data_IF_191083039866
#
_entry.id   IF_191083039866
#
_cell.length_a   1.000
_cell.length_b   1.000
_cell.length_c   1.000
_cell.angle_alpha   90.00
_cell.angle_beta   90.00
_cell.angle_gamma   90.00
#
_symmetry.space_group_name_H-M   'P 1'
#
loop_
_entity.id
_entity.type
_entity.pdbx_description
1 polymer ?
#
# COMPACT_ATOMS: atom_id res chain seq x y z
N UNK A 1 48.56 13.39 12.32
CA UNK A 1 47.87 13.09 11.34
C UNK A 1 46.68 12.15 11.63
N UNK A 2 45.01 12.71 11.64
CA UNK A 2 43.73 11.71 12.14
C UNK A 2 43.71 10.44 11.12
N UNK A 3 44.04 9.37 11.52
CA UNK A 3 44.36 8.00 10.88
C UNK A 3 42.67 7.94 10.31
N UNK A 4 41.22 8.23 10.63
CA UNK A 4 40.12 7.75 10.67
C UNK A 4 39.56 8.99 10.23
N UNK A 5 38.13 8.39 9.84
CA UNK A 5 37.18 9.27 9.39
C UNK A 5 36.33 9.73 10.31
N UNK A 6 35.67 10.65 10.13
CA UNK A 6 34.76 11.52 10.96
C UNK A 6 33.47 10.27 11.80
N UNK A 7 33.39 10.50 12.54
CA UNK A 7 32.21 9.81 13.37
C UNK A 7 30.06 10.20 11.83
N UNK A 8 30.19 11.04 11.58
CA UNK A 8 29.37 11.41 10.27
C UNK A 8 29.98 10.55 8.98
N UNK A 9 30.76 10.50 8.45
CA UNK A 9 31.18 9.30 7.72
C UNK A 9 31.23 8.18 7.36
N UNK A 10 31.44 7.97 9.00
CA UNK A 10 31.04 6.14 9.54
C UNK A 10 29.77 5.96 9.52
N UNK A 11 29.18 6.48 10.61
CA UNK A 11 27.35 6.36 10.40
C UNK A 11 26.53 6.42 8.92
N UNK A 12 27.24 7.32 8.28
CA UNK A 12 26.46 7.21 6.97
C UNK A 12 26.53 5.86 5.99
N UNK A 13 28.00 5.74 6.07
CA UNK A 13 28.65 4.40 5.67
C UNK A 13 28.06 2.95 6.35
N UNK A 14 28.01 3.02 7.34
CA UNK A 14 27.49 1.45 7.95
C UNK A 14 25.51 1.30 7.73
N UNK A 15 24.76 2.58 8.07
CA UNK A 15 23.79 2.78 7.52
C UNK A 15 23.24 2.83 6.42
N UNK A 16 23.99 2.99 5.01
CA UNK A 16 24.03 2.93 3.83
C UNK A 16 24.32 1.08 3.72
N UNK A 17 25.34 0.67 4.42
CA UNK A 17 25.65 -0.91 4.07
C UNK A 17 24.52 -1.23 4.34
N UNK A 18 24.12 -1.41 5.62
CA UNK A 18 22.75 -2.20 6.12
C UNK A 18 21.71 -1.83 5.02
N UNK A 19 21.20 -1.01 4.81
CA UNK A 19 19.89 -0.61 3.95
C UNK A 19 20.19 -1.54 2.78
N UNK A 20 21.66 -1.28 1.83
CA UNK A 20 21.69 -1.80 0.91
C UNK A 20 22.17 -3.30 0.73
N UNK A 21 22.39 -4.23 1.75
CA UNK A 21 22.65 -5.30 2.12
C UNK A 21 21.16 -5.96 2.11
N UNK A 22 20.21 -5.28 3.31
CA UNK A 22 18.41 -5.43 3.02
C UNK A 22 17.81 -5.72 2.19
N UNK A 23 18.08 -4.47 1.35
CA UNK A 23 17.01 -4.51 0.08
C UNK A 23 18.14 -4.84 -0.75
N UNK A 24 19.21 -5.57 -1.11
CA UNK A 24 19.53 -6.82 -2.18
C UNK A 24 19.15 -8.04 -2.02
N UNK A 25 18.85 -8.44 -0.37
CA UNK A 25 18.58 -9.36 -0.46
C UNK A 25 16.70 -9.71 -0.32
N UNK A 26 16.06 -8.74 -0.27
CA UNK A 26 14.44 -8.15 -0.52
C UNK A 26 13.96 -8.59 -2.18
N UNK A 27 15.34 -7.65 -2.93
CA UNK A 27 14.95 -7.79 -4.11
C UNK A 27 15.23 -8.85 -4.99
N UNK A 28 16.22 -9.61 -4.34
CA UNK A 28 16.03 -11.44 -4.81
C UNK A 28 15.01 -12.15 -4.33
N UNK A 29 14.48 -12.11 -3.34
CA UNK A 29 13.57 -12.39 -2.59
C UNK A 29 12.16 -12.49 -3.18
N UNK A 30 12.02 -11.36 -3.55
CA UNK A 30 10.30 -10.57 -3.55
C UNK A 30 10.03 -10.96 -5.11
N UNK A 31 10.96 -11.08 -5.75
CA UNK A 31 11.05 -11.61 -7.14
C UNK A 31 10.35 -12.93 -7.57
N UNK A 32 11.11 -14.20 -6.77
CA UNK A 32 10.61 -15.65 -6.48
C UNK A 32 9.61 -15.48 -6.05
N UNK A 33 8.89 -14.79 -4.58
CA UNK A 33 7.70 -15.04 -3.40
C UNK A 33 6.53 -14.57 -4.51
N UNK A 34 6.98 -13.54 -5.26
CA UNK A 34 5.74 -13.17 -6.43
C UNK A 34 5.17 -14.26 -7.19
N UNK A 35 5.54 -15.45 -7.33
CA UNK A 35 5.52 -16.56 -8.35
C UNK A 35 4.53 -17.42 -7.38
N UNK A 36 5.05 -17.43 -6.31
CA UNK A 36 4.49 -18.65 -5.39
C UNK A 36 2.85 -17.81 -4.93
N UNK A 37 1.82 -18.06 -5.10
CA UNK A 37 0.59 -18.40 -4.64
C UNK A 37 0.68 -18.32 -2.97
N UNK A 38 1.39 -18.94 -2.55
CA UNK A 38 1.35 -18.84 -0.71
C UNK A 38 2.18 -17.35 0.04
N UNK A 39 2.85 -17.20 -1.49
CA UNK A 39 3.70 -15.75 -0.66
C UNK A 39 3.68 -14.89 -1.57
N UNK A 40 2.77 -14.42 -2.54
CA UNK A 40 2.35 -13.45 -3.25
C UNK A 40 1.64 -12.33 -2.64
N UNK A 41 1.08 -12.22 -1.62
CA UNK A 41 0.81 -11.23 -0.76
C UNK A 41 1.52 -10.44 -0.03
N UNK A 42 3.01 -11.55 0.52
CA UNK A 42 3.77 -10.87 1.65
C UNK A 42 4.92 -10.24 0.37
N UNK A 43 4.82 -11.12 -1.00
CA UNK A 43 5.89 -10.52 -1.86
C UNK A 43 5.33 -8.76 -2.09
N UNK A 44 3.86 -8.53 -2.11
CA UNK A 44 3.77 -7.34 -2.46
C UNK A 44 3.83 -6.13 -1.65
N UNK A 45 4.12 -6.55 -0.73
CA UNK A 45 4.45 -5.71 0.95
C UNK A 45 5.86 -5.56 0.57
N UNK A 46 6.99 -6.38 0.14
CA UNK A 46 8.10 -6.50 0.19
C UNK A 46 8.94 -5.28 -0.99
N UNK A 47 7.57 -5.18 -2.19
CA UNK A 47 8.11 -4.72 -3.41
C UNK A 47 7.64 -2.99 -2.36
N UNK A 48 6.77 -2.95 -1.60
CA UNK A 48 6.70 -1.49 -1.31
C UNK A 48 7.77 -1.21 -0.43
N UNK A 49 8.47 -2.22 0.17
CA UNK A 49 9.32 -2.00 1.07
C UNK A 49 10.93 -2.00 0.21
N UNK A 50 10.97 -2.48 -0.82
CA UNK A 50 11.84 -2.32 -1.13
C UNK A 50 12.22 -1.07 -2.21
N UNK A 51 11.27 -0.44 -2.47
CA UNK A 51 11.26 1.09 -2.79
C UNK A 51 11.39 1.96 -1.77
N UNK A 52 10.91 1.54 -0.92
CA UNK A 52 11.01 3.04 0.34
C UNK A 52 12.80 2.48 0.67
N UNK A 53 13.19 1.55 0.81
CA UNK A 53 14.57 1.62 0.87
C UNK A 53 15.47 1.61 0.01
N UNK A 54 15.16 2.05 -1.34
CA UNK A 54 15.88 2.17 -2.25
C UNK A 54 15.73 3.81 -2.56
N UNK A 55 14.61 4.22 -2.10
CA UNK A 55 14.71 5.88 -2.46
C UNK A 55 15.53 6.19 -0.86
N UNK A 56 15.18 5.56 0.15
CA UNK A 56 16.27 6.09 1.30
C UNK A 56 17.86 6.19 1.00
N UNK A 57 18.18 4.94 0.31
CA UNK A 57 19.28 4.64 -0.31
C UNK A 57 19.94 5.93 -0.65
N UNK A 58 19.21 5.91 -1.71
CA UNK A 58 19.44 7.40 -2.71
C UNK A 58 19.24 8.85 -1.84
N UNK A 59 18.47 8.77 -1.15
CA UNK A 59 18.77 10.11 -0.74
C UNK A 59 20.44 10.14 0.39
N UNK A 60 20.28 8.82 1.29
CA UNK A 60 21.71 9.11 2.25
C UNK A 60 22.82 9.01 1.21
N UNK A 61 22.69 8.33 0.17
CA UNK A 61 23.88 8.06 -0.76
C UNK A 61 24.34 9.60 -1.11
N UNK A 62 23.55 10.16 -1.78
CA UNK A 62 23.83 12.02 -1.93
C UNK A 62 24.14 12.97 -0.89
N UNK A 63 23.90 12.65 0.26
CA UNK A 63 24.28 13.69 1.47
C UNK A 63 25.51 12.67 1.89
N UNK A 64 26.02 11.21 1.49
CA UNK A 64 27.40 10.71 2.10
C UNK A 64 28.41 11.46 0.87
N UNK A 65 27.91 11.50 -0.66
CA UNK A 65 28.15 12.29 -1.60
C UNK A 65 28.60 13.63 -1.45
N UNK A 66 27.40 14.91 -0.84
CA UNK A 66 28.18 15.80 -0.78
C UNK A 66 28.75 16.16 0.56
N UNK A 67 29.01 15.06 1.96
CA UNK A 67 29.57 15.14 2.62
C UNK A 67 31.17 14.92 2.50
N UNK A 68 31.40 13.84 1.43
CA UNK A 68 32.46 13.58 1.04
C UNK A 68 33.51 14.62 0.70
N UNK A 69 32.52 15.46 -0.53
CA UNK A 69 33.06 16.52 -1.25
C UNK A 69 33.40 18.09 -0.54
N UNK A 70 32.53 18.24 0.50
CA UNK A 70 33.19 18.62 1.38
C UNK A 70 33.83 18.90 2.96
N UNK A 71 34.27 17.34 3.18
CA UNK A 71 35.47 17.22 4.21
C UNK A 71 36.14 15.95 3.33
N UNK A 72 37.92 16.61 3.54
CA UNK A 72 38.56 15.53 2.91
C UNK A 72 39.04 14.38 3.58
N UNK A 73 39.12 13.34 2.59
CA UNK A 73 39.40 11.99 3.32
C UNK A 73 40.86 11.78 3.96
N UNK A 74 40.59 10.75 5.15
CA UNK A 74 42.02 10.73 5.68
C UNK A 74 42.90 9.99 4.27
N UNK A 75 44.07 10.43 4.90
CA UNK A 75 44.93 9.98 3.51
C UNK A 75 45.32 8.42 3.09
N UNK A 76 45.46 8.06 2.27
CA UNK A 76 46.02 6.20 2.11
C UNK A 76 47.50 5.83 2.68
N UNK A 77 47.42 4.85 3.30
CA UNK A 77 48.94 4.24 3.51
C UNK A 77 49.89 4.48 2.54
N UNK A 78 51.34 5.39 2.81
CA UNK A 78 52.07 5.34 2.37
C UNK A 78 52.72 3.94 1.60
N UNK A 79 52.64 2.75 2.55
CA UNK A 79 52.83 1.87 2.11
C UNK A 79 51.95 1.16 1.26
N UNK A 80 51.27 1.52 0.67
CA UNK A 80 50.57 0.70 -0.12
C UNK A 80 50.92 1.56 -1.47
N UNK A 81 51.08 0.51 -2.83
CA UNK A 81 51.32 0.84 -4.32
C UNK A 81 50.40 1.52 -5.00
N UNK A 82 50.45 2.25 -5.50
CA UNK A 82 50.06 3.91 -6.38
C UNK A 82 48.82 3.16 -7.24
N UNK A 83 48.79 1.44 -7.79
CA UNK A 83 47.70 0.94 -7.83
C UNK A 83 47.03 1.14 -7.50
N UNK A 84 47.13 0.31 -6.20
CA UNK A 84 45.65 0.19 -5.21
C UNK A 84 45.05 1.59 -4.82
N UNK A 85 45.61 2.49 -4.38
CA UNK A 85 45.36 3.86 -4.65
C UNK A 85 44.26 4.96 -5.94
N UNK A 86 44.21 4.01 -7.02
CA UNK A 86 43.88 4.18 -8.28
C UNK A 86 42.87 3.50 -8.10
N UNK A 87 42.54 1.95 -8.12
CA UNK A 87 41.27 1.14 -7.83
C UNK A 87 40.62 1.71 -6.65
N UNK A 88 41.48 1.90 -5.52
CA UNK A 88 40.24 2.24 -4.50
C UNK A 88 39.72 3.36 -4.65
N UNK A 89 40.15 4.75 -5.24
CA UNK A 89 39.57 5.81 -6.08
C UNK A 89 38.30 4.90 -6.88
N UNK A 90 38.65 4.41 -7.92
CA UNK A 90 37.54 3.79 -8.80
C UNK A 90 36.32 3.03 -8.37
N UNK A 91 36.50 2.20 -7.47
CA UNK A 91 35.73 1.31 -6.99
C UNK A 91 34.97 2.55 -5.95
N UNK A 92 35.18 3.61 -5.11
CA UNK A 92 34.40 4.34 -4.59
C UNK A 92 33.60 5.27 -5.53
N UNK A 93 34.48 5.59 -6.79
CA UNK A 93 33.71 6.24 -7.99
C UNK A 93 32.22 5.41 -8.27
N UNK A 94 33.01 3.97 -8.19
CA UNK A 94 31.92 3.02 -8.96
C UNK A 94 30.60 3.01 -8.04
N UNK A 95 31.11 3.08 -6.81
CA UNK A 95 29.61 2.96 -5.59
C UNK A 95 29.38 3.92 -5.43
N UNK A 96 29.26 5.36 -5.68
CA UNK A 96 28.19 6.62 -5.82
C UNK A 96 27.78 6.79 -7.03
N UNK A 97 28.34 5.75 -8.32
CA UNK A 97 27.54 5.68 -9.47
C UNK A 97 26.18 4.76 -9.31
N UNK A 98 26.57 3.95 -8.60
CA UNK A 98 25.60 2.62 -8.96
C UNK A 98 24.47 2.69 -8.05
N UNK A 99 24.98 3.39 -6.32
CA UNK A 99 24.26 3.51 -5.18
C UNK A 99 22.75 4.71 -5.70
N UNK A 100 23.19 5.42 -6.95
CA UNK A 100 22.44 6.74 -7.77
C UNK A 100 21.35 5.85 -8.76
N UNK A 101 22.20 5.58 -9.34
CA UNK A 101 22.02 5.19 -10.91
C UNK A 101 20.55 3.82 -10.37
N UNK A 102 20.80 2.74 -9.57
CA UNK A 102 20.26 1.60 -9.45
C UNK A 102 19.07 2.62 -8.67
N UNK A 103 18.57 2.73 -7.61
CA UNK A 103 17.16 3.22 -7.31
C UNK A 103 16.27 4.52 -8.35
N UNK A 104 17.83 5.42 -8.53
CA UNK A 104 17.02 6.12 -9.71
C UNK A 104 16.67 5.39 -10.69
N UNK A 105 16.75 4.59 -11.52
CA UNK A 105 16.27 3.69 -12.66
C UNK A 105 15.36 2.62 -12.01
N UNK A 106 15.41 1.87 -10.60
CA UNK A 106 13.80 1.66 -10.16
C UNK A 106 12.77 2.62 -10.00
N UNK A 107 13.04 3.88 -9.62
CA UNK A 107 12.46 5.15 -9.16
C UNK A 107 11.29 5.27 -10.86
N UNK A 108 12.18 5.23 -11.90
CA UNK A 108 11.68 6.08 -13.11
C UNK A 108 11.18 4.87 -14.00
N UNK A 109 11.22 3.46 -13.62
CA UNK A 109 10.79 2.47 -13.68
C UNK A 109 9.04 2.39 -13.27
N UNK A 110 9.16 2.58 -12.34
CA UNK A 110 7.09 2.81 -11.34
C UNK A 110 6.87 4.19 -11.31
N UNK A 111 7.71 5.16 -12.16
CA UNK A 111 7.20 6.28 -12.80
C UNK A 111 6.32 5.98 -13.98
N UNK A 112 7.18 5.01 -14.91
CA UNK A 112 6.40 4.50 -16.27
C UNK A 112 4.98 3.71 -15.97
N UNK A 113 4.74 3.66 -14.78
CA UNK A 113 3.51 2.57 -14.16
C UNK A 113 2.89 1.62 -15.77
N UNK A 114 4.62 1.03 -15.94
CA UNK A 114 4.32 0.02 -16.94
C UNK A 114 4.73 -1.14 -16.41
N UNK A 115 4.03 -2.71 -16.75
CA UNK A 115 4.86 -4.12 -16.08
C UNK A 115 4.02 -5.31 -17.30
N UNK A 116 5.27 -5.66 -17.93
CA UNK A 116 4.87 -6.56 -18.75
C UNK A 116 3.89 -6.05 -20.33
N UNK A 117 2.84 -6.76 -19.97
CA UNK A 117 1.91 -6.21 -21.15
C UNK A 117 1.09 -5.37 -20.74
N UNK A 118 0.85 -5.22 -19.66
CA UNK A 118 -0.16 -4.14 -18.54
C UNK A 118 0.18 -3.23 -18.35
N UNK A 119 -0.53 -2.10 -17.91
CA UNK A 119 -0.39 -1.19 -17.15
C UNK A 119 -0.12 -1.57 -15.47
N UNK A 120 0.49 -0.55 -14.45
CA UNK A 120 1.12 -0.88 -13.19
C UNK A 120 0.57 0.24 -12.37
N UNK A 121 -0.65 0.47 -12.23
CA UNK A 121 -1.61 1.57 -11.44
C UNK A 121 -1.18 1.54 -10.49
N UNK A 122 -0.19 1.00 -9.18
CA UNK A 122 -0.49 0.90 -7.88
C UNK A 122 0.90 2.01 -7.77
N UNK A 123 0.29 3.10 -6.41
CA UNK A 123 1.01 4.05 -6.25
C UNK A 123 2.39 3.26 -5.49
N UNK A 124 4.07 4.70 -4.85
CA UNK A 124 4.71 3.72 -4.69
C UNK A 124 4.47 4.35 -3.34
N UNK A 125 4.14 4.13 -2.10
CA UNK A 125 4.48 4.71 -0.95
C UNK A 125 5.31 4.47 0.68
N UNK A 126 5.84 5.47 0.11
CA UNK A 126 7.22 5.58 1.39
C UNK A 126 7.09 5.28 3.27
N UNK A 127 7.17 4.00 3.08
CA UNK A 127 7.21 3.50 4.17
C UNK A 127 5.83 3.61 4.59
N UNK A 128 4.83 3.75 3.73
CA UNK A 128 3.33 3.42 4.30
C UNK A 128 2.95 5.35 5.07
N UNK A 129 3.65 6.27 4.64
CA UNK A 129 3.42 7.79 4.97
C UNK A 129 2.74 8.55 3.95
N UNK A 130 3.46 8.16 2.42
CA UNK A 130 3.08 9.35 1.94
C UNK A 130 3.43 8.89 0.46
N UNK A 131 2.25 9.25 -0.77
CA UNK A 131 2.72 8.47 -2.09
C UNK A 131 4.25 9.58 -2.60
N UNK A 132 5.24 8.91 -3.52
CA UNK A 132 6.15 9.57 -3.94
C UNK A 132 5.76 10.15 -5.31
N UNK A 133 5.53 10.90 -5.84
CA UNK A 133 5.67 11.30 -6.86
C UNK A 133 6.62 10.61 -8.30
N UNK A 134 5.53 10.70 -9.29
CA UNK A 134 6.03 10.35 -10.64
C UNK A 134 7.03 11.07 -11.44
N UNK A 135 8.19 10.58 -11.43
CA UNK A 135 9.56 11.57 -12.34
C UNK A 135 9.18 12.06 -13.51
N UNK A 136 9.41 12.96 -13.39
CA UNK A 136 9.44 14.20 -15.26
C UNK A 136 7.67 13.49 -15.84
N UNK A 137 6.94 13.32 -15.04
CA UNK A 137 5.80 13.41 -15.54
C UNK A 137 5.35 11.98 -16.68
N UNK A 138 6.27 10.68 -16.17
CA UNK A 138 6.64 9.54 -17.23
C UNK A 138 4.92 8.93 -17.14
N UNK A 139 4.62 9.01 -16.48
CA UNK A 139 2.99 8.18 -15.90
C UNK A 139 1.83 8.71 -17.04
N UNK A 140 2.36 10.25 -17.40
CA UNK A 140 1.01 10.82 -18.28
C UNK A 140 1.37 10.71 -19.98
N UNK A 141 2.55 9.92 -20.14
CA UNK A 141 3.08 9.59 -21.26
C UNK A 141 2.36 8.42 -22.21
N UNK A 142 2.15 8.11 -23.43
CA UNK A 142 1.11 7.55 -24.28
C UNK A 142 1.86 5.76 -23.53
N UNK A 143 0.91 5.28 -23.65
CA UNK A 143 1.66 3.34 -23.09
C UNK A 143 2.12 3.11 -23.99
N UNK A 144 2.29 3.35 -24.84
CA UNK A 144 3.08 2.71 -25.88
C UNK A 144 5.01 3.29 -25.35
N UNK A 145 5.14 4.37 -24.67
CA UNK A 145 6.11 4.91 -24.57
C UNK A 145 6.40 4.77 -23.33
N UNK A 146 5.29 4.43 -22.16
CA UNK A 146 5.21 4.01 -21.04
C UNK A 146 6.16 2.64 -21.02
N UNK A 147 5.62 1.47 -21.78
CA UNK A 147 6.11 -0.02 -21.95
C UNK A 147 7.71 0.28 -22.55
N UNK A 148 7.62 0.86 -23.69
CA UNK A 148 8.76 0.83 -24.55
C UNK A 148 9.84 1.15 -23.28
N UNK A 149 9.36 2.51 -22.22
CA UNK A 149 10.55 2.52 -21.28
C UNK A 149 10.88 1.60 -19.89
N UNK A 150 9.81 0.88 -19.70
CA UNK A 150 9.43 -0.10 -18.30
C UNK A 150 10.56 -0.98 -18.84
N UNK A 151 10.49 -1.39 -20.11
CA UNK A 151 11.26 -2.76 -21.16
C UNK A 151 12.65 -2.63 -20.92
N UNK A 152 13.34 -0.94 -21.12
CA UNK A 152 14.66 -1.02 -20.39
C UNK A 152 14.90 -0.55 -19.51
N UNK A 153 14.14 -0.08 -18.40
CA UNK A 153 14.76 0.03 -16.89
C UNK A 153 14.55 -1.07 -15.98
N UNK A 154 13.53 -2.11 -16.02
CA UNK A 154 13.60 -2.98 -15.00
C UNK A 154 15.01 -3.81 -15.09
N UNK A 155 14.93 -4.10 -16.71
CA UNK A 155 16.15 -4.79 -16.59
C UNK A 155 17.70 -4.04 -16.55
N UNK A 156 17.61 -3.00 -17.04
CA UNK A 156 18.83 -1.91 -16.25
C UNK A 156 19.05 -1.89 -14.69
N UNK A 157 17.62 -2.17 -14.46
CA UNK A 157 18.01 -1.90 -12.58
C UNK A 157 18.53 -3.26 -12.17
N UNK A 158 18.12 -4.43 -12.90
CA UNK A 158 18.43 -5.57 -12.50
C UNK A 158 20.22 -5.66 -12.80
N UNK A 159 20.74 -5.51 -14.16
CA UNK A 159 21.36 -5.67 -14.71
C UNK A 159 22.68 -4.90 -13.29
N UNK A 160 22.33 -3.07 -13.59
CA UNK A 160 23.09 -2.65 -12.21
C UNK A 160 23.21 -3.48 -10.99
N UNK A 161 22.33 -3.78 -10.74
CA UNK A 161 22.28 -4.74 -9.14
C UNK A 161 22.89 -5.63 -8.96
N UNK A 162 23.11 -6.27 -9.94
CA UNK A 162 24.04 -7.28 -10.51
C UNK A 162 25.54 -6.77 -10.49
N UNK A 163 25.99 -6.30 -11.29
CA UNK A 163 27.62 -5.22 -11.09
C UNK A 163 27.72 -4.53 -9.65
N UNK A 164 27.08 -3.85 -8.93
CA UNK A 164 26.72 -3.55 -7.97
C UNK A 164 27.11 -4.77 -7.04
N UNK A 165 26.04 -5.93 -7.00
CA UNK A 165 26.85 -7.43 -5.61
C UNK A 165 28.05 -7.76 -6.16
N UNK A 166 28.48 -7.34 -7.51
CA UNK A 166 29.96 -7.81 -7.47
C UNK A 166 31.22 -7.17 -6.99
N UNK A 167 30.79 -5.87 -7.32
CA UNK A 167 31.71 -4.70 -6.94
C UNK A 167 31.78 -5.10 -4.87
N UNK A 168 30.29 -5.03 -4.38
CA UNK A 168 30.33 -5.18 -3.15
C UNK A 168 31.14 -6.47 -2.69
N UNK A 169 30.87 -7.17 -3.20
CA UNK A 169 31.61 -8.57 -3.21
C UNK A 169 33.20 -8.37 -2.80
N UNK A 170 33.74 -7.77 -3.84
CA UNK A 170 34.99 -7.46 -4.23
C UNK A 170 35.43 -6.34 -2.78
N UNK A 171 34.68 -5.34 -2.66
CA UNK A 171 34.93 -4.53 -1.70
C UNK A 171 35.25 -5.04 -0.23
N UNK A 172 34.41 -5.84 0.31
CA UNK A 172 34.37 -6.58 1.46
C UNK A 172 35.49 -7.58 1.70
N UNK A 173 36.15 -8.60 0.11
CA UNK A 173 36.69 -9.30 0.34
C UNK A 173 38.25 -8.52 0.77
N UNK A 174 38.34 -7.20 -0.37
CA UNK A 174 39.54 -6.28 -0.19
C UNK A 174 39.70 -5.78 1.10
N UNK A 175 38.50 -5.32 2.41
CA UNK A 175 38.54 -4.96 3.40
C UNK A 175 39.05 -6.52 4.10
N UNK A 176 38.21 -7.45 3.72
CA UNK A 176 39.06 -8.65 4.82
C UNK A 176 40.52 -8.95 3.94
N UNK A 177 40.39 -8.88 3.35
CA UNK A 177 41.91 -8.84 2.53
C UNK A 177 43.11 -8.33 3.58
N UNK A 178 42.55 -7.08 3.35
CA UNK A 178 43.76 -5.61 4.41
C UNK A 178 43.87 -6.13 5.52
N UNK A 179 42.35 -6.30 6.54
CA UNK A 179 42.00 -6.83 7.85
C UNK A 179 43.26 -8.25 8.04
N UNK A 180 42.86 -9.21 7.25
CA UNK A 180 43.42 -10.53 7.98
C UNK A 180 44.57 -11.13 7.59
N UNK A 181 44.74 -10.72 6.15
CA UNK A 181 46.37 -10.66 5.52
C UNK A 181 47.16 -10.12 5.65
N UNK A 182 47.42 -8.56 5.00
CA UNK A 182 47.90 -7.56 5.12
C UNK A 182 48.10 -6.83 6.41
N UNK A 183 47.30 -6.90 7.53
CA UNK A 183 47.36 -6.69 8.59
C UNK A 183 47.47 -4.97 8.78
N UNK A 184 47.02 -4.76 8.05
CA UNK A 184 46.69 -3.04 7.95
C UNK A 184 45.56 -2.11 8.70
N UNK A 185 45.55 -0.87 8.74
CA UNK A 185 44.31 -0.25 9.55
C UNK A 185 43.27 -0.04 8.70
N UNK A 186 43.22 -0.39 7.28
CA UNK A 186 42.30 0.23 6.26
C UNK A 186 40.59 0.31 6.72
N UNK A 187 40.42 -1.19 7.37
CA UNK A 187 38.96 -1.69 7.95
C UNK A 187 38.57 -0.86 9.61
N UNK A 188 39.71 -0.46 9.84
CA UNK A 188 39.65 0.35 11.37
C UNK A 188 39.54 1.85 11.40
N UNK A 189 39.51 2.27 10.08
CA UNK A 189 39.37 3.88 9.73
C UNK A 189 37.73 3.89 9.48
N UNK A 190 37.23 3.06 9.24
CA UNK A 190 35.93 2.94 8.65
C UNK A 190 34.88 2.42 10.40
N UNK A 191 35.59 1.55 11.37
CA UNK A 191 34.87 0.86 12.41
C UNK A 191 34.52 1.81 13.34
N UNK A 192 33.19 1.51 13.88
CA UNK A 192 32.04 2.66 14.61
C UNK A 192 32.92 2.60 15.78
N UNK A 193 33.62 1.31 16.82
CA UNK A 193 33.39 1.45 18.27
C UNK A 193 34.75 1.74 18.44
N UNK A 194 35.87 2.50 18.11
CA UNK A 194 37.17 2.97 19.00
C UNK A 194 36.77 4.55 19.35
N UNK A 195 36.83 4.93 20.70
CA UNK A 195 36.54 5.83 20.91
C UNK A 195 38.23 6.92 21.09
N UNK A 196 37.94 8.14 21.07
CA UNK A 196 38.60 9.22 20.64
C UNK A 196 39.59 8.86 22.28
N UNK A 197 40.66 8.23 21.84
CA UNK A 197 41.97 7.93 22.96
C UNK A 197 43.46 7.24 23.12
N UNK A 198 42.80 6.02 21.59
CA UNK A 198 43.97 5.05 21.52
C UNK A 198 44.73 5.48 20.60
N UNK A 199 45.13 6.09 20.30
CA UNK A 199 46.04 6.16 19.30
C UNK A 199 47.71 6.51 20.02
N UNK A 200 47.75 5.08 20.17
CA UNK A 200 49.05 4.05 20.52
C UNK A 200 48.96 3.10 21.03
N UNK A 201 49.33 1.72 20.42
CA UNK A 201 48.89 0.22 20.49
C UNK A 201 47.76 -0.60 19.90
N UNK A 202 48.17 -1.25 18.99
CA UNK A 202 48.12 -2.64 18.52
C UNK A 202 49.31 -3.54 18.45
N UNK A 203 50.52 -3.62 18.92
CA UNK A 203 51.09 -4.46 18.70
C UNK A 203 51.01 -5.09 20.18
N UNK A 204 50.10 -6.43 20.03
CA UNK A 204 49.82 -7.17 20.94
C UNK A 204 48.19 -8.61 20.74
N UNK A 205 48.56 -9.42 20.86
CA UNK A 205 47.67 -10.63 21.05
C UNK A 205 46.79 -10.09 21.41
N UNK A 206 44.97 -10.09 21.19
CA UNK A 206 44.19 -10.02 21.82
C UNK A 206 42.41 -10.36 21.20
N UNK A 207 41.53 -11.13 21.14
CA UNK A 207 40.25 -11.15 20.88
C UNK A 207 39.31 -10.33 20.76
N UNK A 208 38.72 -10.25 19.96
CA UNK A 208 37.24 -9.27 20.14
C UNK A 208 36.06 -9.85 19.60
N UNK A 209 35.55 -11.25 20.47
CA UNK A 209 34.33 -11.99 20.28
C UNK A 209 32.34 -11.65 20.67
N UNK A 210 32.98 -10.22 21.33
CA UNK A 210 31.86 -9.48 21.38
C UNK A 210 30.88 -8.14 20.88
N UNK A 211 31.80 -7.87 20.12
CA UNK A 211 30.84 -6.30 19.29
C UNK A 211 30.19 -7.12 17.92
N UNK A 212 30.42 -7.76 17.87
CA UNK A 212 29.50 -8.33 16.55
C UNK A 212 28.20 -8.74 17.29
N UNK A 213 28.01 -9.02 17.96
CA UNK A 213 26.75 -9.46 18.34
C UNK A 213 25.50 -8.43 18.43
N UNK A 214 26.04 -7.52 18.47
CA UNK A 214 25.32 -6.26 18.97
C UNK A 214 24.78 -5.15 17.71
N UNK A 215 25.79 -5.31 16.68
CA UNK A 215 25.11 -4.77 15.76
C UNK A 215 24.40 -5.28 14.72
N UNK A 216 24.72 -6.90 14.94
CA UNK A 216 23.70 -7.98 14.07
C UNK A 216 22.25 -7.84 14.93
N UNK A 217 22.12 -7.68 16.41
CA UNK A 217 20.68 -7.53 16.96
C UNK A 217 20.11 -6.15 17.27
N UNK A 218 20.76 -5.24 17.08
CA UNK A 218 20.33 -3.82 16.88
C UNK A 218 19.73 -3.94 15.06
N UNK A 219 20.57 -4.39 14.01
CA UNK A 219 19.66 -4.72 13.02
C UNK A 219 18.38 -5.62 12.96
N UNK A 220 18.49 -6.33 13.79
CA UNK A 220 17.30 -7.21 13.65
C UNK A 220 15.76 -6.36 14.45
N UNK A 221 16.58 -5.80 15.10
CA UNK A 221 15.33 -5.00 16.01
C UNK A 221 14.83 -3.98 14.80
N UNK A 222 15.63 -3.28 14.36
CA UNK A 222 15.24 -2.17 13.42
C UNK A 222 14.28 -2.64 12.44
N UNK A 223 14.29 -3.82 11.94
CA UNK A 223 13.73 -4.65 11.13
C UNK A 223 12.18 -5.15 11.69
N UNK A 224 12.30 -5.58 12.88
CA UNK A 224 11.57 -6.20 13.57
C UNK A 224 10.48 -5.34 14.38
N UNK A 225 10.82 -4.02 14.90
CA UNK A 225 10.06 -2.64 15.73
C UNK A 225 9.29 -1.86 14.64
N UNK A 226 9.21 -1.94 13.24
CA UNK A 226 8.74 -1.31 12.49
C UNK A 226 7.55 -2.16 12.32
N UNK A 227 7.11 -3.28 12.71
CA UNK A 227 5.81 -3.95 12.14
C UNK A 227 4.50 -3.07 13.29
N UNK A 228 4.77 -1.92 14.60
CA UNK A 228 3.62 -1.56 15.22
C UNK A 228 3.40 -0.29 14.96
N UNK A 229 3.56 0.59 13.73
CA UNK A 229 3.09 1.35 13.59
C UNK A 229 1.81 1.45 12.90
N UNK A 230 0.35 1.71 13.88
CA UNK A 230 -0.87 2.27 13.48
C UNK A 230 -0.54 2.84 12.38
N UNK A 231 -1.62 3.07 11.36
CA UNK A 231 -1.58 4.15 10.35
C UNK A 231 -2.17 5.27 10.67
N UNK A 232 -1.25 6.13 10.09
CA UNK A 232 -1.59 7.41 10.87
C UNK A 232 -3.16 7.60 10.46
N UNK A 233 -4.23 8.46 11.04
CA UNK A 233 -5.53 8.26 11.08
C UNK A 233 -5.22 9.51 9.73
N UNK A 234 -6.52 8.65 8.16
CA UNK A 234 -7.06 9.06 7.69
C UNK A 234 -7.37 10.27 7.56
N UNK A 235 -6.86 11.72 7.04
CA UNK A 235 -7.17 12.75 6.84
C UNK A 235 -8.88 13.31 6.63
N UNK A 236 -9.43 13.49 8.24
CA UNK A 236 -10.92 13.45 7.54
C UNK A 236 -11.16 14.25 6.58
N UNK A 237 -11.87 14.03 5.41
CA UNK A 237 -12.28 14.84 4.60
C UNK A 237 -13.00 15.59 4.97
N UNK A 238 -13.20 17.08 3.77
CA UNK A 238 -14.05 17.98 4.84
C UNK A 238 -14.99 17.73 4.82
N UNK A 239 -16.09 18.39 5.78
CA UNK A 239 -17.29 18.60 5.86
C UNK A 239 -18.32 18.52 4.57
N UNK A 240 -17.86 19.31 3.75
CA UNK A 240 -18.59 19.44 2.45
C UNK A 240 -19.41 17.46 1.83
N UNK A 241 -18.71 16.46 1.94
CA UNK A 241 -18.91 15.29 1.09
C UNK A 241 -20.32 14.98 1.77
N UNK A 242 -21.23 15.11 2.94
CA UNK A 242 -22.12 14.60 3.55
C UNK A 242 -23.11 15.63 3.08
N UNK A 243 -23.07 16.45 2.70
CA UNK A 243 -24.00 17.40 1.67
C UNK A 243 -24.40 16.87 0.12
N UNK A 244 -23.18 16.78 0.07
CA UNK A 244 -23.41 16.41 -1.53
C UNK A 244 -23.80 14.71 -1.47
N UNK A 245 -23.55 14.31 -0.58
CA UNK A 245 -24.46 12.58 -0.37
C UNK A 245 -25.48 12.61 -0.65
N UNK A 246 -26.18 14.06 0.66
CA UNK A 246 -27.37 13.92 0.46
C UNK A 246 -27.82 14.77 -0.43
N UNK A 247 -27.37 15.62 -1.27
CA UNK A 247 -28.10 16.72 -2.41
C UNK A 247 -28.67 15.23 -3.72
N UNK A 248 -27.29 14.52 -3.43
CA UNK A 248 -26.84 13.14 -4.60
C UNK A 248 -28.71 12.49 -4.24
N UNK A 249 -28.81 12.15 -2.79
CA UNK A 249 -29.89 11.19 -2.47
C UNK A 249 -31.44 12.13 -3.12
N UNK A 250 -31.43 12.95 -2.65
CA UNK A 250 -32.19 13.93 -2.80
C UNK A 250 -32.86 13.86 -4.27
N UNK A 251 -32.17 14.34 -4.93
CA UNK A 251 -32.50 14.17 -6.84
C UNK A 251 -32.60 13.21 -6.88
N UNK A 252 -32.16 11.37 -6.42
CA UNK A 252 -32.37 10.39 -7.00
C UNK A 252 -33.71 9.99 -6.81
N UNK A 253 -34.18 10.76 -5.47
CA UNK A 253 -35.57 10.02 -4.96
C UNK A 253 -36.82 11.39 -5.19
N UNK A 254 -36.24 12.49 -6.26
CA UNK A 254 -37.30 13.14 -6.59
C UNK A 254 -38.70 12.45 -7.38
N UNK A 255 -38.19 11.58 -8.58
CA UNK A 255 -39.17 10.99 -9.01
C UNK A 255 -39.85 9.69 -8.21
N UNK A 256 -39.77 9.68 -6.46
CA UNK A 256 -40.58 8.15 -5.96
C UNK A 256 -41.47 8.65 -5.17
N UNK A 257 -42.68 8.40 -5.41
CA UNK A 257 -43.86 8.34 -4.55
C UNK A 257 -43.65 8.72 -2.82
N UNK A 258 -43.93 10.02 -2.13
CA UNK A 258 -43.40 10.79 -1.25
C UNK A 258 -44.55 10.73 -0.28
N UNK A 259 -45.54 9.82 -0.49
CA UNK A 259 -46.92 9.56 -0.19
C UNK A 259 -46.74 8.19 0.97
N UNK A 260 -45.98 7.73 0.29
CA UNK A 260 -45.41 6.14 1.38
C UNK A 260 -44.93 6.54 2.88
N UNK A 261 -45.30 5.67 3.80
CA UNK A 261 -44.72 5.81 5.25
C UNK A 261 -43.05 6.15 4.92
N UNK A 262 -42.17 6.50 5.23
CA UNK A 262 -40.67 6.28 5.33
C UNK A 262 -40.20 5.71 6.36
N UNK A 263 -39.15 4.95 6.01
CA UNK A 263 -38.51 4.04 7.06
C UNK A 263 -37.05 4.94 7.35
N UNK A 264 -36.68 5.16 8.84
CA UNK A 264 -35.25 5.13 8.89
C UNK A 264 -34.24 4.12 9.20
N UNK A 265 -33.00 4.22 8.31
CA UNK A 265 -32.54 3.53 8.37
C UNK A 265 -31.44 3.23 9.61
N UNK A 266 -30.90 1.99 10.40
CA UNK A 266 -30.16 2.13 11.55
C UNK A 266 -28.60 2.08 10.80
N UNK A 267 -28.09 3.06 11.45
CA UNK A 267 -26.74 2.64 10.62
C UNK A 267 -25.76 2.00 11.16
N UNK A 268 -26.11 1.68 12.59
CA UNK A 268 -24.99 0.81 13.40
C UNK A 268 -25.41 -0.46 13.12
N UNK A 269 -26.39 -1.12 12.57
CA UNK A 269 -26.74 -2.54 12.25
C UNK A 269 -26.60 -2.65 10.90
N UNK A 270 -26.63 -1.55 9.69
CA UNK A 270 -26.62 -1.68 8.38
C UNK A 270 -25.48 -1.58 7.80
N UNK A 271 -24.94 -2.77 6.97
CA UNK A 271 -23.85 -2.80 5.99
C UNK A 271 -24.26 -3.06 4.57
N UNK A 272 -22.96 -2.10 3.90
CA UNK A 272 -22.91 -2.80 2.45
C UNK A 272 -21.49 -3.15 2.56
N UNK A 273 -21.15 -4.41 2.06
CA UNK A 273 -19.82 -4.92 2.65
C UNK A 273 -19.49 -5.60 0.81
N UNK A 274 -18.10 -5.63 0.72
CA UNK A 274 -17.59 -6.45 -0.51
C UNK A 274 -16.91 -7.22 -0.37
N UNK A 275 -16.36 -8.78 -0.83
CA UNK A 275 -15.82 -9.46 -0.69
C UNK A 275 -14.87 -10.34 -1.81
N UNK A 276 -13.44 -10.53 -1.86
CA UNK A 276 -12.80 -10.89 -3.45
C UNK A 276 -11.61 -12.11 -2.66
N UNK A 277 -10.53 -11.82 -3.74
CA UNK A 277 -9.26 -12.46 -3.28
C UNK A 277 -8.30 -10.97 -4.08
N UNK A 278 -7.36 -10.90 -2.97
CA UNK A 278 -6.53 -10.12 -3.43
C UNK A 278 -5.22 -10.90 -3.25
N UNK A 279 -4.28 -11.11 -4.39
CA UNK A 279 -2.57 -11.93 -4.56
C UNK A 279 -3.16 -13.31 -4.04
N UNK A 280 -4.54 -13.64 -4.16
CA UNK A 280 -4.97 -15.45 -3.80
C UNK A 280 -5.11 -15.23 -2.26
N UNK A 281 -5.21 -14.10 -1.61
CA UNK A 281 -5.73 -14.14 -0.07
C UNK A 281 -6.99 -13.31 -0.25
N UNK A 282 -7.87 -13.98 0.64
CA UNK A 282 -9.79 -13.44 1.05
C UNK A 282 -9.41 -12.01 1.56
N UNK A 283 -10.19 -10.65 0.92
CA UNK A 283 -10.89 -9.82 1.90
C UNK A 283 -11.65 -9.33 2.02
N UNK A 284 -12.29 -8.23 2.82
CA UNK A 284 -13.36 -7.98 3.34
C UNK A 284 -13.41 -6.74 3.44
N UNK A 285 -14.53 -5.88 2.72
CA UNK A 285 -14.43 -4.56 2.86
C UNK A 285 -15.56 -4.11 2.80
N UNK A 286 -15.47 -2.75 3.29
CA UNK A 286 -17.30 -1.96 3.32
C UNK A 286 -17.54 -0.95 2.96
N UNK A 287 -18.57 -0.08 2.47
CA UNK A 287 -18.45 1.23 2.43
C UNK A 287 -18.98 1.77 3.69
N UNK A 288 -18.08 3.03 4.19
CA UNK A 288 -18.01 3.57 5.62
C UNK A 288 -19.18 4.92 5.35
N UNK A 289 -19.50 5.25 3.85
CA UNK A 289 -20.79 6.42 3.74
C UNK A 289 -21.79 5.99 2.91
N UNK A 290 -23.06 5.96 2.75
CA UNK A 290 -23.92 5.60 1.89
C UNK A 290 -25.35 6.53 2.76
N UNK A 291 -26.56 6.92 1.95
CA UNK A 291 -27.22 6.99 2.70
C UNK A 291 -28.68 6.33 1.62
N UNK A 292 -29.76 6.20 2.01
CA UNK A 292 -30.68 5.98 1.80
C UNK A 292 -32.46 6.29 1.89
N UNK A 293 -33.32 6.54 0.71
CA UNK A 293 -34.24 6.70 1.28
C UNK A 293 -35.55 5.49 0.89
N UNK A 294 -35.85 5.12 2.20
CA UNK A 294 -36.64 3.80 2.46
C UNK A 294 -38.03 3.91 2.65
N UNK A 295 -39.03 4.09 1.39
CA UNK A 295 -40.36 3.99 1.79
C UNK A 295 -41.14 3.12 1.62
N UNK A 296 -42.22 2.36 2.62
CA UNK A 296 -42.78 1.16 2.66
C UNK A 296 -44.12 1.23 3.14
N UNK A 297 -45.27 0.83 3.02
CA UNK A 297 -46.54 0.61 2.85
C UNK A 297 -46.60 -0.83 3.45
N UNK A 298 -46.66 -1.55 4.49
CA UNK A 298 -46.86 -2.72 4.93
C UNK A 298 -48.20 -2.99 4.60
N UNK A 299 -49.49 -2.55 4.42
CA UNK A 299 -50.40 -2.36 4.09
C UNK A 299 -50.66 -3.28 2.42
N UNK A 300 -49.90 -2.13 1.57
CA UNK A 300 -50.37 -2.36 0.14
C UNK A 300 -49.11 -3.64 -0.06
N UNK A 301 -48.13 -3.62 0.45
CA UNK A 301 -46.86 -3.98 -0.24
C UNK A 301 -46.17 -3.35 -0.39
N UNK A 302 -46.23 -1.94 -0.75
CA UNK A 302 -45.93 -1.07 -2.38
C UNK A 302 -44.89 -0.15 -1.21
N UNK A 303 -44.08 0.14 -2.19
CA UNK A 303 -42.48 0.67 -1.48
C UNK A 303 -41.58 1.42 -2.56
N UNK A 304 -40.98 2.43 -2.22
CA UNK A 304 -39.81 3.23 -3.31
C UNK A 304 -38.30 2.63 -2.52
N UNK A 305 -37.36 2.64 -2.88
CA UNK A 305 -35.88 2.65 -2.26
C UNK A 305 -34.83 3.19 -3.32
N UNK A 306 -34.82 4.50 -2.74
CA UNK A 306 -33.18 5.06 -3.53
C UNK A 306 -32.28 4.87 -2.41
N UNK A 307 -31.06 4.34 -2.78
CA UNK A 307 -29.91 4.22 -2.28
C UNK A 307 -28.88 4.66 -2.98
N UNK A 308 -27.49 5.81 -2.29
CA UNK A 308 -26.50 6.43 -2.97
C UNK A 308 -25.20 6.34 -1.72
N UNK A 309 -24.34 5.07 -2.47
CA UNK A 309 -22.93 4.25 -2.08
C UNK A 309 -22.09 5.62 -2.06
N UNK A 310 -21.56 6.71 -1.53
CA UNK A 310 -19.75 6.81 -1.69
C UNK A 310 -19.14 5.85 -2.41
N UNK A 311 -18.19 6.37 -3.01
CA UNK A 311 -17.53 5.41 -3.79
C UNK A 311 -16.22 5.73 -2.90
N UNK A 312 -15.77 6.83 -2.98
CA UNK A 312 -14.85 7.36 -2.08
C UNK A 312 -14.29 6.73 -0.65
N UNK A 313 -15.71 6.05 0.07
CA UNK A 313 -15.36 5.59 1.25
C UNK A 313 -15.71 4.23 1.28
N UNK A 314 -15.21 3.52 0.25
CA UNK A 314 -15.01 2.21 0.22
C UNK A 314 -13.41 1.64 0.97
N UNK A 315 -13.55 0.69 1.91
CA UNK A 315 -12.64 0.47 2.50
C UNK A 315 -12.40 -0.80 2.89
N UNK A 316 -11.39 -1.36 2.79
CA UNK A 316 -10.43 -2.97 3.33
C UNK A 316 -9.94 -2.86 4.58
N UNK A 317 -9.48 -1.82 5.24
CA UNK A 317 -8.59 -1.65 6.43
C UNK A 317 -6.60 -1.50 5.92
N UNK A 318 -7.05 -1.91 4.32
CA UNK A 318 -5.70 -1.96 3.82
C UNK A 318 -4.94 -0.55 3.27
N UNK A 319 -4.20 0.09 3.77
CA UNK A 319 -3.90 1.56 3.38
C UNK A 319 -3.37 1.88 1.97
N UNK A 320 -2.33 0.63 1.49
CA UNK A 320 -2.43 0.51 -0.41
C UNK A 320 -3.88 0.50 -1.03
N UNK A 321 -4.69 -0.48 -0.55
CA UNK A 321 -6.30 -0.65 -1.38
C UNK A 321 -6.89 0.63 -1.33
N UNK A 322 -7.43 1.16 -0.07
CA UNK A 322 -8.00 2.34 0.23
C UNK A 322 -7.75 3.48 -0.72
N UNK A 323 -5.97 3.85 -0.85
CA UNK A 323 -5.78 4.52 -1.48
C UNK A 323 -5.84 4.56 -3.20
N UNK A 324 -6.13 3.13 -3.34
CA UNK A 324 -5.96 2.57 -5.05
C UNK A 324 -7.46 2.73 -5.48
N UNK A 325 -8.08 2.09 -4.53
CA UNK A 325 -9.79 2.07 -4.75
C UNK A 325 -10.43 3.75 -5.13
N UNK A 326 -10.10 4.44 -4.76
CA UNK A 326 -10.62 5.90 -5.72
C UNK A 326 -9.85 6.30 -6.88
N UNK A 327 -8.66 5.92 -7.53
CA UNK A 327 -8.12 6.30 -8.92
C UNK A 327 -9.14 6.03 -9.73
N UNK A 328 -8.65 6.39 -11.23
CA UNK A 328 -9.31 6.46 -11.88
C UNK A 328 -9.39 4.91 -12.89
N UNK A 329 -8.69 4.00 -12.23
CA UNK A 329 -8.97 2.65 -13.05
C UNK A 329 -9.68 1.78 -11.94
N UNK A 330 -10.32 2.46 -10.96
CA UNK A 330 -11.16 1.86 -9.92
C UNK A 330 -12.49 2.30 -9.97
N UNK A 331 -12.78 2.99 -8.68
CA UNK A 331 -14.50 3.98 -8.66
C UNK A 331 -14.27 5.01 -9.25
N UNK A 332 -12.86 5.44 -9.70
CA UNK A 332 -12.71 6.90 -10.56
C UNK A 332 -13.64 7.93 -9.48
N UNK A 333 -13.47 7.96 -8.15
CA UNK A 333 -14.32 9.13 -7.37
C UNK A 333 -14.56 10.54 -8.40
N UNK A 334 -13.15 10.79 -8.66
CA UNK A 334 -13.39 11.69 -9.42
C UNK A 334 -14.18 12.42 -10.68
N UNK A 335 -14.68 10.96 -11.15
CA UNK A 335 -15.53 11.34 -12.57
C UNK A 335 -16.84 10.72 -12.02
N UNK A 336 -17.22 9.71 -10.88
CA UNK A 336 -18.07 8.89 -10.44
C UNK A 336 -17.99 8.72 -8.92
N UNK A 337 -18.43 9.89 -8.27
CA UNK A 337 -18.31 9.78 -6.49
C UNK A 337 -19.35 8.93 -6.29
N UNK A 338 -20.11 8.29 -7.16
CA UNK A 338 -21.35 7.82 -6.57
C UNK A 338 -21.73 6.71 -7.05
N UNK A 339 -22.26 5.52 -6.35
CA UNK A 339 -22.95 4.09 -7.13
C UNK A 339 -24.59 4.56 -6.16
N UNK A 340 -25.93 4.21 -7.26
CA UNK A 340 -26.74 3.88 -6.90
C UNK A 340 -27.62 3.22 -7.01
N UNK A 341 -28.77 2.90 -6.25
CA UNK A 341 -29.57 1.60 -6.51
C UNK A 341 -30.66 1.86 -6.61
N UNK A 342 -31.77 1.98 -7.51
CA UNK A 342 -33.38 2.51 -7.55
C UNK A 342 -33.97 1.46 -7.55
N UNK A 343 -34.96 1.22 -6.78
CA UNK A 343 -36.12 -0.05 -6.95
C UNK A 343 -36.87 0.13 -7.93
N UNK A 344 -37.48 -0.67 -8.72
CA UNK A 344 -38.77 -0.57 -9.68
C UNK A 344 -39.23 -1.46 -9.32
N UNK A 345 -39.83 -1.99 -8.66
CA UNK A 345 -40.84 -2.78 -8.09
C UNK A 345 -40.67 -3.57 -6.85
N UNK A 346 -41.96 -3.68 -5.98
CA UNK A 346 -41.82 -4.44 -4.87
C UNK A 346 -42.53 -5.43 -4.98
N UNK A 347 -42.55 -7.13 -4.76
CA UNK A 347 -43.64 -7.83 -5.18
C UNK A 347 -43.51 -8.94 -3.52
N UNK A 348 -44.68 -8.95 -3.42
CA UNK A 348 -44.93 -10.08 -2.04
C UNK A 348 -44.54 -11.48 -2.76
N UNK A 349 -43.69 -11.93 -1.58
CA UNK A 349 -42.78 -13.10 -1.73
C UNK A 349 -43.27 -14.60 -0.36
N UNK A 350 -43.29 -15.58 -0.91
CA UNK A 350 -43.54 -16.44 0.25
C UNK A 350 -42.79 -16.08 2.48
N UNK A 351 -41.67 -15.22 1.76
CA UNK A 351 -40.77 -15.04 2.95
C UNK A 351 -40.34 -13.73 3.51
N UNK A 352 -41.45 -12.80 2.52
CA UNK A 352 -41.91 -11.53 2.76
C UNK A 352 -42.06 -10.94 1.70
N UNK A 353 -41.30 -9.94 1.16
CA UNK A 353 -41.18 -8.92 -0.46
C UNK A 353 -40.01 -9.17 -0.93
N UNK A 354 -40.00 -9.18 -2.20
CA UNK A 354 -38.69 -9.35 -3.06
C UNK A 354 -38.60 -7.52 -3.56
N UNK A 355 -37.90 -7.22 -3.45
CA UNK A 355 -37.45 -5.46 -3.82
C UNK A 355 -36.35 -5.89 -5.46
N UNK A 356 -36.92 -5.40 -6.56
CA UNK A 356 -36.67 -5.62 -7.65
C UNK A 356 -36.01 -4.43 -7.78
N UNK A 357 -34.54 -4.11 -8.75
CA UNK A 357 -34.31 -2.38 -8.75
C UNK A 357 -32.62 -2.79 -9.88
N UNK A 358 -32.60 -1.71 -9.89
CA UNK A 358 -31.02 -1.69 -10.73
C UNK A 358 -29.80 -1.01 -9.78
N UNK A 359 -28.79 -1.61 -9.70
CA UNK A 359 -27.62 -0.96 -8.94
C UNK A 359 -26.49 -0.52 -10.67
N UNK A 360 -26.18 0.82 -10.31
CA UNK A 360 -25.53 1.45 -11.16
C UNK A 360 -24.14 1.85 -10.45
N UNK A 361 -22.83 1.10 -11.12
CA UNK A 361 -21.65 1.92 -10.60
C UNK A 361 -21.08 2.07 -11.82
N UNK A 362 -20.48 3.28 -11.86
CA UNK A 362 -19.49 3.87 -13.04
C UNK A 362 -20.37 4.63 -14.41
N UNK A 363 -21.93 4.41 -14.31
CA UNK A 363 -22.69 4.72 -15.42
C UNK A 363 -23.02 3.31 -15.72
N UNK A 364 -22.82 2.23 -15.77
CA UNK A 364 -23.07 1.14 -15.86
C UNK A 364 -24.20 0.44 -14.78
N UNK A 365 -25.61 0.00 -15.45
CA UNK A 365 -26.45 -0.66 -15.05
C UNK A 365 -26.45 -1.98 -14.65
N UNK A 366 -26.04 -2.61 -13.69
CA UNK A 366 -26.16 -3.60 -13.54
C UNK A 366 -27.42 -4.78 -12.74
N UNK A 367 -27.73 -5.68 -13.14
CA UNK A 367 -29.29 -6.61 -13.11
C UNK A 367 -28.70 -7.46 -11.72
N UNK A 368 -29.03 -7.48 -10.61
CA UNK A 368 -29.11 -8.17 -9.56
C UNK A 368 -30.06 -9.24 -9.15
N UNK A 369 -30.19 -9.72 -8.40
CA UNK A 369 -30.84 -10.66 -7.95
C UNK A 369 -32.19 -9.43 -7.23
N UNK A 370 -32.84 -10.31 -7.20
CA UNK A 370 -34.06 -9.16 -6.24
C UNK A 370 -33.51 -8.89 -4.38
N UNK A 371 -33.41 -8.33 -3.75
CA UNK A 371 -33.15 -7.90 -2.53
C UNK A 371 -34.72 -8.14 -1.31
N UNK A 372 -33.92 -9.56 -0.43
CA UNK A 372 -35.39 -9.40 0.27
C UNK A 372 -35.61 -9.07 1.27
N UNK A 373 -36.89 -8.49 1.78
CA UNK A 373 -37.30 -7.88 2.77
C UNK A 373 -38.17 -8.31 3.49
N UNK A 374 -37.86 -8.36 4.36
CA UNK A 374 -38.86 -9.13 5.95
C UNK A 374 -38.94 -8.09 6.57
N UNK A 375 -40.37 -8.59 7.58
CA UNK A 375 -40.82 -7.45 9.20
C UNK A 375 -40.88 -8.24 9.95
N UNK A 376 -39.39 -7.96 11.09
CA UNK A 376 -39.17 -8.08 12.22
C UNK A 376 -39.78 -7.34 13.82
N UNK A 377 -41.16 -7.17 14.01
CA UNK A 377 -41.37 -6.53 14.83
C UNK A 377 -42.08 -5.24 14.03
N UNK A 378 -41.25 -4.30 14.68
CA UNK A 378 -41.49 -2.63 14.06
C UNK A 378 -40.19 -2.53 13.34
N UNK A 379 -39.49 -3.60 12.58
CA UNK A 379 -37.98 -3.36 11.90
C UNK A 379 -38.27 -3.55 10.25
N UNK A 380 -37.39 -3.52 9.74
CA UNK A 380 -37.72 -3.90 8.24
C UNK A 380 -36.10 -4.17 8.37
N UNK A 381 -35.94 -6.12 7.59
CA UNK A 381 -34.56 -6.61 7.17
C UNK A 381 -34.61 -6.65 6.21
N UNK A 382 -33.31 -5.65 5.47
CA UNK A 382 -33.52 -5.48 3.80
C UNK A 382 -31.92 -6.65 3.60
N UNK A 383 -31.94 -7.69 2.94
CA UNK A 383 -30.96 -8.50 2.17
C UNK A 383 -30.75 -8.81 1.16
N UNK A 384 -29.44 -8.54 0.70
CA UNK A 384 -29.01 -9.66 -0.89
C UNK A 384 -27.47 -9.35 -0.65
N UNK A 385 -27.58 -10.58 -1.80
CA UNK A 385 -26.32 -10.86 -2.49
C UNK A 385 -25.72 -10.73 -3.68
N UNK A 386 -25.18 -10.22 -4.40
CA UNK A 386 -24.43 -9.90 -5.91
C UNK A 386 -23.58 -10.79 -5.96
N UNK A 387 -22.97 -11.39 -7.02
CA UNK A 387 -21.51 -11.50 -7.37
C UNK A 387 -21.57 -10.36 -8.97
N UNK A 388 -20.41 -9.54 -8.36
CA UNK A 388 -20.54 -8.41 -9.49
C UNK A 388 -18.82 -8.91 -10.58
N UNK A 389 -19.04 -9.31 -11.92
CA UNK A 389 -17.70 -9.12 -12.00
C UNK A 389 -17.21 -7.97 -12.51
N UNK A 390 -16.33 -7.29 -11.74
CA UNK A 390 -15.90 -6.33 -12.28
C UNK A 390 -15.35 -5.96 -13.36
N UNK A 391 -15.34 -6.45 -14.70
CA UNK A 391 -14.71 -6.20 -15.68
C UNK A 391 -16.34 -5.61 -16.44
N UNK A 392 -17.58 -5.75 -16.13
CA UNK A 392 -18.52 -5.10 -16.38
C UNK A 392 -18.87 -3.75 -16.23
N UNK A 393 -18.36 -2.93 -15.21
CA UNK A 393 -17.71 -1.93 -14.86
C UNK A 393 -16.53 -1.56 -14.82
N UNK A 394 -16.06 -1.82 -15.67
CA UNK A 394 -14.76 -1.58 -15.51
C UNK A 394 -13.74 -1.05 -14.66
N UNK A 395 -13.42 -2.24 -14.00
CA UNK A 395 -12.73 -1.65 -12.64
C UNK A 395 -11.29 -2.87 -12.83
N UNK A 396 -10.21 -2.08 -12.66
CA UNK A 396 -8.88 -3.17 -12.81
C UNK A 396 -8.71 -3.57 -14.10
N UNK A 397 -8.91 -2.80 -15.28
CA UNK A 397 -9.01 -3.60 -16.48
C UNK A 397 -7.94 -3.37 -17.21
N UNK A 398 -7.10 -2.10 -16.82
CA UNK A 398 -5.48 -1.94 -17.55
C UNK A 398 -4.72 -2.62 -16.86
N UNK A 399 -4.65 -2.96 -15.80
CA UNK A 399 -3.84 -3.37 -15.32
C UNK A 399 -3.52 -5.20 -14.76
N UNK A 400 -4.76 -5.04 -14.74
CA UNK A 400 -5.10 -6.62 -14.40
C UNK A 400 -6.33 -7.18 -15.17
N UNK A 401 -6.54 -7.40 -16.54
CA UNK A 401 -7.60 -7.71 -17.19
C UNK A 401 -7.93 -9.16 -16.60
N UNK A 402 -7.13 -9.55 -15.88
CA UNK A 402 -7.31 -11.59 -15.79
C UNK A 402 -7.86 -11.84 -14.98
N UNK A 403 -7.38 -10.60 -14.09
CA UNK A 403 -7.84 -10.96 -12.56
C UNK A 403 -6.37 -12.06 -11.44
N UNK A 404 -5.51 -11.90 -12.17
CA UNK A 404 -4.27 -12.32 -11.43
C UNK A 404 -4.36 -12.01 -10.14
N UNK A 405 -4.40 -11.08 -9.66
CA UNK A 405 -4.06 -9.76 -8.75
C UNK A 405 -5.37 -9.42 -7.67
N UNK A 406 -6.83 -8.79 -8.70
CA UNK A 406 -8.37 -9.08 -7.93
C UNK A 406 -8.62 -9.90 -8.85
N UNK A 407 -9.41 -10.42 -7.80
CA UNK A 407 -10.25 -11.91 -8.24
C UNK A 407 -11.18 -11.07 -9.32
N UNK A 408 -12.09 -11.19 -10.56
CA UNK A 408 -12.97 -10.88 -11.11
C UNK A 408 -14.03 -10.53 -10.94
N UNK A 409 -14.35 -11.79 -10.07
CA UNK A 409 -16.01 -12.27 -8.92
C UNK A 409 -15.74 -11.21 -7.79
N UNK A 410 -16.64 -9.93 -7.33
CA UNK A 410 -16.41 -9.85 -5.86
C UNK A 410 -17.86 -9.64 -5.80
N UNK A 411 -17.66 -10.21 -4.47
CA UNK A 411 -19.20 -11.12 -3.58
C UNK A 411 -19.81 -9.39 -3.07
N UNK A 412 -20.83 -9.23 -3.03
CA UNK A 412 -21.46 -7.37 -2.89
C UNK A 412 -22.52 -7.98 -1.73
N UNK A 413 -22.19 -8.16 -0.31
CA UNK A 413 -23.35 -8.76 0.43
C UNK A 413 -23.86 -7.00 1.53
N UNK A 414 -25.29 -6.95 1.09
CA UNK A 414 -26.11 -6.23 1.71
C UNK A 414 -27.15 -6.55 3.25
N UNK A 415 -26.93 -5.58 3.99
CA UNK A 415 -27.59 -6.15 4.98
C UNK A 415 -28.06 -5.01 5.75
N UNK A 416 -29.24 -3.98 5.52
CA UNK A 416 -29.88 -2.76 6.08
C UNK A 416 -31.33 -2.71 7.11
N UNK A 417 -31.15 -2.79 8.08
CA UNK A 417 -32.02 -2.57 9.19
C UNK A 417 -32.36 -0.98 8.94
N UNK A 418 -34.08 -0.94 9.57
CA UNK A 418 -34.58 -0.16 9.28
C UNK A 418 -36.02 -0.16 10.47
N UNK A 419 -36.20 1.55 10.77
CA UNK A 419 -37.03 1.46 11.71
C UNK A 419 -38.40 2.30 11.23
N UNK A 420 -39.63 1.96 11.79
CA UNK A 420 -40.87 2.98 11.16
C UNK A 420 -40.79 4.15 11.81
N UNK A 421 -41.11 5.35 11.03
CA UNK A 421 -40.54 6.81 11.07
C UNK A 421 -41.99 7.28 12.42
N UNK A 422 -43.41 6.44 12.37
CA UNK A 422 -44.29 6.52 13.34
C UNK A 422 -44.52 5.96 14.10
N UNK A 423 -43.93 5.11 14.69
CA UNK A 423 -43.72 3.85 15.45
C UNK A 423 -43.19 4.35 16.62
N UNK A 424 -43.59 4.72 17.39
CA UNK A 424 -42.86 4.57 18.81
C UNK A 424 -42.11 3.71 19.06
N UNK A 425 -41.00 3.90 20.07
CA UNK A 425 -40.08 2.85 20.75
C UNK A 425 -41.13 2.22 21.71
N UNK A 426 -41.86 1.23 21.67
CA UNK A 426 -42.02 0.54 22.90
C UNK A 426 -40.99 0.47 24.36
N UNK A 427 -41.15 0.72 25.48
CA UNK A 427 -40.76 1.01 26.44
C UNK A 427 -39.73 -0.67 26.81
N UNK A 428 -39.22 -0.91 27.01
CA UNK A 428 -38.12 -2.28 27.56
C UNK A 428 -39.56 -2.44 28.59
N UNK A 429 -40.08 -3.81 28.70
CA UNK A 429 -40.94 -4.65 29.12
C UNK A 429 -40.46 -5.26 30.45
N UNK A 430 -40.32 -4.36 31.04
CA UNK A 430 -39.84 -4.88 32.78
C UNK A 430 -41.09 -5.55 33.24
N UNK A 431 -40.81 -6.89 33.41
CA UNK A 431 -41.82 -8.41 33.85
C UNK A 431 -40.71 -8.60 35.10
N UNK A 432 -40.41 -7.62 35.61
CA UNK A 432 -40.19 -8.36 37.15
C UNK A 432 -41.40 -8.81 38.18
N UNK A 433 -41.26 -9.99 37.57
CA UNK A 433 -42.14 -11.23 38.28
C UNK A 433 -42.00 -10.92 39.91
N UNK A 434 -42.56 -10.21 40.77
CA UNK A 434 -42.57 -10.31 41.94
C UNK A 434 -42.84 -11.64 42.92
N UNK A 435 -41.22 -12.10 43.58
CA UNK A 435 -41.06 -13.34 43.89
C UNK A 435 -42.31 -13.01 45.43
N UNK A 436 -42.68 -14.31 45.84
CA UNK A 436 -43.45 -15.01 46.90
C UNK A 436 -42.70 -15.50 47.70
#
# INVERSE_FOLDING_TARGET
MTYRYNAIAITLHWVIALCLISNLGLGWWMGDALQNEATQSLATDAFQWHKSLGLLILFLSLLRLCWRLLHPAPPLPESSPSWEHRVAALTHGLFYLLMIAIPLSGWLYVSAQWRGGNALNVPTIWFGLFEVPHLFGLNTLPAETRQTLAGWLMPTHETLSWAFTVLLALHIGAALRHHALLKDDVLLRMFPALTKGDTKVFAGKGHPTKALLVVVAASVLLVVGLTGHDASPVKPLPDDEGSALAERLAALSQPLDTDLPKWNIIPEESHIQFSGTHAGQPFKGRFTRWQADLRFDESTGVGTVAVVIDTGAATDGVPMHDRTLPQAEWFNVAAYPFATYLADSFEKSELGHSIQGTLTIKQHPLSMAPLSLEIVDNMIHIRGELTLDRADVDMGMESDPAGEWVSRDILIHISVWARSSTKKPEPPTSEVEPAR
#
